data_IF_595568650181
#
_entry.id   IF_595568650181
#
_cell.length_a   1.000
_cell.length_b   1.000
_cell.length_c   1.000
_cell.angle_alpha   90.00
_cell.angle_beta   90.00
_cell.angle_gamma   90.00
#
_symmetry.space_group_name_H-M   'P 1'
#
loop_
_entity.id
_entity.type
_entity.pdbx_description
1 polymer ?
#
# COMPACT_ATOMS: atom_id res chain seq x y z
N UNK A 1 72.47 -19.16 6.32
CA UNK A 1 71.49 -18.52 6.77
C UNK A 1 70.04 -19.02 6.20
N UNK A 2 69.53 -19.99 6.00
CA UNK A 2 68.60 -20.89 5.98
C UNK A 2 67.65 -21.81 6.68
N UNK A 3 67.81 -21.40 8.43
CA UNK A 3 67.11 -22.12 9.55
C UNK A 3 66.59 -21.27 9.89
N UNK A 4 66.15 -20.31 10.02
CA UNK A 4 65.29 -18.80 10.26
C UNK A 4 63.88 -18.59 9.42
N UNK A 5 63.87 -19.26 8.50
CA UNK A 5 62.94 -18.77 7.41
C UNK A 5 61.59 -20.12 7.71
N UNK A 6 62.10 -21.64 7.82
CA UNK A 6 61.25 -22.63 7.88
C UNK A 6 60.78 -22.66 9.21
N UNK A 7 61.22 -22.07 10.51
CA UNK A 7 60.68 -21.68 11.88
C UNK A 7 59.57 -20.66 11.66
N UNK A 8 59.44 -19.78 10.87
CA UNK A 8 58.58 -18.46 10.71
C UNK A 8 57.07 -18.86 9.83
N UNK A 9 57.73 -19.92 8.74
CA UNK A 9 56.42 -20.75 8.13
C UNK A 9 55.71 -21.45 8.98
N UNK A 10 56.38 -22.10 10.06
CA UNK A 10 55.68 -23.47 11.07
C UNK A 10 55.01 -22.53 11.47
N UNK A 11 55.29 -21.51 11.93
CA UNK A 11 54.13 -20.67 13.22
C UNK A 11 53.58 -20.44 12.37
N UNK A 12 53.43 -19.76 11.01
CA UNK A 12 52.27 -19.11 10.40
C UNK A 12 51.10 -19.94 9.99
N UNK A 13 51.75 -21.10 9.79
CA UNK A 13 51.08 -22.18 9.54
C UNK A 13 49.88 -23.04 10.49
N UNK A 14 50.83 -22.84 11.89
CA UNK A 14 49.93 -22.91 13.07
C UNK A 14 49.10 -21.80 13.48
N UNK A 15 49.13 -21.24 13.49
CA UNK A 15 48.25 -19.50 13.75
C UNK A 15 47.08 -19.46 12.99
N UNK A 16 47.01 -19.96 11.23
CA UNK A 16 46.17 -19.98 10.40
C UNK A 16 45.57 -21.36 10.44
N UNK A 17 45.58 -22.17 11.25
CA UNK A 17 44.83 -23.73 11.77
C UNK A 17 43.97 -23.20 12.83
N UNK A 18 45.05 -22.44 14.24
CA UNK A 18 44.01 -22.15 15.21
C UNK A 18 43.22 -21.19 14.58
N UNK A 19 43.49 -20.22 13.78
CA UNK A 19 42.60 -19.04 13.63
C UNK A 19 41.40 -19.41 12.74
N UNK A 20 40.88 -20.96 11.76
CA UNK A 20 40.33 -21.03 11.01
C UNK A 20 39.23 -22.00 12.20
N UNK A 21 39.60 -22.90 13.01
CA UNK A 21 39.72 -23.75 13.99
C UNK A 21 38.85 -22.48 14.94
N UNK A 22 39.06 -22.25 15.64
CA UNK A 22 37.85 -20.65 16.36
C UNK A 22 37.10 -20.52 15.40
N UNK A 23 37.11 -19.91 14.14
CA UNK A 23 36.23 -19.19 13.33
C UNK A 23 35.35 -20.40 13.16
N UNK A 24 35.49 -21.70 12.40
CA UNK A 24 34.45 -22.62 12.56
C UNK A 24 33.25 -23.22 14.14
N UNK A 25 34.24 -23.10 14.98
CA UNK A 25 33.50 -23.22 16.48
C UNK A 25 32.71 -22.05 16.67
N UNK A 26 33.26 -21.02 16.45
CA UNK A 26 32.68 -20.03 16.62
C UNK A 26 30.84 -19.97 15.77
N UNK A 27 31.05 -20.50 14.67
CA UNK A 27 29.74 -20.36 13.43
C UNK A 27 28.94 -21.19 14.27
N UNK A 28 29.74 -22.69 14.50
CA UNK A 28 28.75 -23.58 15.09
C UNK A 28 28.09 -23.28 16.05
N UNK A 29 28.86 -22.39 17.57
CA UNK A 29 27.79 -22.22 18.63
C UNK A 29 26.93 -21.22 17.91
N UNK A 30 26.73 -20.15 16.90
CA UNK A 30 26.00 -19.23 16.59
C UNK A 30 24.88 -19.92 16.02
N UNK A 31 25.05 -21.11 15.40
CA UNK A 31 24.39 -21.88 14.58
C UNK A 31 23.40 -22.84 15.20
N UNK A 32 23.91 -23.53 16.45
CA UNK A 32 23.75 -24.13 17.66
C UNK A 32 22.53 -23.55 18.41
N UNK A 33 22.68 -22.19 18.61
CA UNK A 33 22.08 -21.43 19.81
C UNK A 33 19.91 -21.18 19.48
N UNK A 34 19.36 -22.54 20.32
CA UNK A 34 18.29 -22.11 20.14
C UNK A 34 17.68 -20.64 19.94
N UNK A 35 16.50 -20.21 19.13
CA UNK A 35 16.09 -18.70 18.91
C UNK A 35 15.47 -18.27 20.45
N UNK A 36 16.09 -17.05 20.50
CA UNK A 36 15.58 -16.48 21.93
C UNK A 36 14.11 -16.51 22.04
N UNK A 37 13.27 -16.85 23.08
CA UNK A 37 11.86 -16.91 23.26
C UNK A 37 11.82 -15.58 23.28
N UNK A 38 10.44 -15.73 21.75
CA UNK A 38 9.49 -13.98 21.48
C UNK A 38 8.48 -14.10 22.72
N UNK A 39 8.31 -13.16 23.63
CA UNK A 39 7.51 -12.70 24.44
C UNK A 39 5.92 -12.52 23.58
N UNK A 40 5.62 -13.53 24.10
CA UNK A 40 3.91 -13.24 23.02
C UNK A 40 3.20 -12.10 23.97
N UNK A 41 3.04 -11.05 22.42
CA UNK A 41 2.42 -9.50 22.98
C UNK A 41 0.88 -9.79 23.09
N UNK A 42 0.42 -8.97 24.53
CA UNK A 42 -1.17 -9.06 24.87
C UNK A 42 -2.01 -9.24 23.50
N UNK A 43 -2.82 -10.04 23.69
CA UNK A 43 -3.98 -9.93 22.52
C UNK A 43 -4.42 -8.77 22.01
N UNK A 44 -4.56 -8.27 20.74
CA UNK A 44 -5.05 -7.52 20.17
C UNK A 44 -6.30 -7.75 19.96
N UNK A 45 -7.75 -6.94 20.70
CA UNK A 45 -8.70 -7.14 21.05
C UNK A 45 -9.16 -6.51 19.12
N UNK A 46 -9.46 -7.71 18.67
CA UNK A 46 -10.07 -7.15 17.00
C UNK A 46 -11.23 -6.37 16.87
N UNK A 47 -10.90 -4.95 16.76
CA UNK A 47 -11.80 -3.79 16.43
C UNK A 47 -12.62 -3.68 15.08
N UNK A 48 -13.52 -4.82 14.83
CA UNK A 48 -14.14 -5.41 13.45
C UNK A 48 -15.17 -4.03 13.67
N UNK A 49 -15.13 -2.72 13.32
CA UNK A 49 -15.71 -1.98 12.42
C UNK A 49 -16.34 -2.82 11.12
N UNK A 50 -17.02 -2.94 11.32
CA UNK A 50 -17.72 -3.61 9.95
C UNK A 50 -18.49 -2.45 9.06
N UNK A 51 -18.31 -2.63 7.58
CA UNK A 51 -19.65 -1.76 6.75
C UNK A 51 -20.26 -3.31 6.02
N UNK A 52 -21.21 -4.18 6.60
CA UNK A 52 -21.56 -5.09 5.68
C UNK A 52 -22.44 -4.05 4.83
N UNK A 53 -22.24 -3.62 3.51
CA UNK A 53 -23.29 -3.06 2.84
C UNK A 53 -23.86 -4.26 2.34
N UNK A 54 -25.19 -4.35 2.84
CA UNK A 54 -26.37 -5.18 2.09
C UNK A 54 -26.82 -4.88 1.11
N UNK A 55 -27.59 -5.51 -0.33
CA UNK A 55 -27.55 -4.93 -1.13
C UNK A 55 -29.00 -4.33 -0.97
N UNK A 56 -29.42 -2.73 -1.14
CA UNK A 56 -30.65 -2.46 -1.17
C UNK A 56 -31.28 -2.45 -2.69
N UNK A 57 -32.26 -2.76 -3.08
CA UNK A 57 -33.11 -3.17 -4.30
C UNK A 57 -33.42 -1.55 -4.53
N UNK A 58 -33.24 -0.42 -5.22
CA UNK A 58 -34.27 0.42 -5.86
C UNK A 58 -34.73 1.70 -5.05
N UNK A 59 -34.44 2.78 -5.89
CA UNK A 59 -35.50 4.16 -5.80
C UNK A 59 -34.38 5.68 -5.32
N UNK A 60 -35.42 6.32 -5.66
CA UNK A 60 -35.24 7.35 -7.01
C UNK A 60 -34.29 8.25 -6.76
N UNK A 61 -33.90 9.05 -7.85
CA UNK A 61 -32.96 10.52 -7.70
C UNK A 61 -34.33 11.22 -8.23
N UNK A 62 -33.69 12.28 -6.44
CA UNK A 62 -34.22 13.41 -6.46
C UNK A 62 -33.79 14.01 -5.29
N UNK A 63 -32.29 14.60 -5.89
CA UNK A 63 -31.99 15.89 -4.71
C UNK A 63 -32.51 17.03 -4.01
N UNK A 64 -32.58 17.15 -2.92
CA UNK A 64 -33.50 18.24 -2.79
C UNK A 64 -32.19 19.65 -2.81
N UNK A 65 -32.38 20.99 -3.64
CA UNK A 65 -31.30 21.74 -3.30
C UNK A 65 -31.69 22.73 -2.05
N UNK A 66 -30.03 22.52 -1.15
CA UNK A 66 -30.00 23.70 -0.42
C UNK A 66 -28.90 24.79 -0.85
N UNK A 67 -29.00 25.63 -0.91
CA UNK A 67 -28.56 27.12 -1.42
C UNK A 67 -26.89 27.21 -1.14
N UNK A 68 -26.10 27.50 -1.92
CA UNK A 68 -25.07 27.75 -2.00
C UNK A 68 -24.91 29.29 -2.79
N UNK A 69 -24.21 30.22 -2.38
CA UNK A 69 -24.26 31.71 -2.16
C UNK A 69 -23.61 31.79 -3.79
N UNK A 70 -24.05 32.50 -4.82
CA UNK A 70 -23.63 32.85 -5.98
C UNK A 70 -22.55 33.84 -6.58
N UNK A 71 -21.27 33.13 -6.64
CA UNK A 71 -20.43 33.71 -7.33
C UNK A 71 -20.09 32.98 -8.77
N UNK A 72 -20.95 33.97 -9.53
CA UNK A 72 -20.56 33.92 -11.40
C UNK A 72 -19.22 34.04 -11.44
N UNK A 73 -18.78 32.30 -11.95
CA UNK A 73 -17.39 32.56 -12.26
C UNK A 73 -17.35 33.02 -13.74
N UNK A 74 -16.25 34.12 -14.18
CA UNK A 74 -16.12 34.85 -15.28
C UNK A 74 -16.30 33.47 -16.48
N UNK A 75 -17.52 34.49 -17.81
CA UNK A 75 -17.87 33.89 -18.47
C UNK A 75 -16.28 33.56 -19.51
N UNK A 76 -15.33 32.04 -19.49
CA UNK A 76 -14.35 31.90 -19.76
C UNK A 76 -15.09 30.63 -21.46
N UNK A 77 -15.13 31.37 -22.55
CA UNK A 77 -15.58 30.94 -23.91
C UNK A 77 -14.42 28.97 -23.95
N UNK A 78 -14.63 28.05 -22.96
CA UNK A 78 -14.43 26.89 -23.38
C UNK A 78 -15.24 26.46 -24.74
N UNK A 79 -14.37 26.29 -25.91
CA UNK A 79 -15.19 25.50 -27.16
C UNK A 79 -15.94 24.48 -26.60
N UNK A 80 -17.38 24.23 -26.59
CA UNK A 80 -18.17 23.10 -26.39
C UNK A 80 -17.78 22.25 -26.84
N UNK A 81 -17.15 21.70 -28.04
CA UNK A 81 -16.47 20.52 -28.06
C UNK A 81 -16.10 19.54 -27.35
N UNK A 82 -14.74 20.58 -26.85
CA UNK A 82 -13.79 20.33 -25.74
C UNK A 82 -14.42 19.83 -24.35
N UNK A 83 -15.35 20.37 -24.13
CA UNK A 83 -15.91 19.59 -22.60
C UNK A 83 -16.52 18.55 -23.00
N UNK A 84 -17.61 18.52 -24.05
CA UNK A 84 -18.27 17.24 -24.47
C UNK A 84 -17.29 15.89 -24.55
N UNK A 85 -16.41 16.16 -24.93
CA UNK A 85 -15.37 15.16 -25.44
C UNK A 85 -14.68 14.38 -24.68
N UNK A 86 -14.30 15.59 -22.82
CA UNK A 86 -14.05 15.03 -21.61
C UNK A 86 -14.39 14.40 -20.88
N UNK A 87 -16.02 14.92 -20.97
CA UNK A 87 -17.09 14.07 -20.16
C UNK A 87 -17.05 12.79 -21.01
N UNK A 88 -16.99 12.69 -22.16
CA UNK A 88 -17.43 11.50 -23.15
C UNK A 88 -16.01 10.54 -22.27
N UNK A 89 -14.95 11.29 -22.62
CA UNK A 89 -13.37 10.68 -22.21
C UNK A 89 -13.86 9.66 -20.96
N UNK A 90 -14.47 10.73 -20.04
CA UNK A 90 -14.59 10.21 -18.41
C UNK A 90 -15.45 9.07 -18.33
N UNK A 91 -16.34 9.20 -18.95
CA UNK A 91 -17.31 8.08 -18.89
C UNK A 91 -17.25 6.71 -19.49
N UNK A 92 -16.32 6.70 -20.52
CA UNK A 92 -15.18 5.46 -21.33
C UNK A 92 -14.45 4.73 -20.12
N UNK A 93 -13.71 5.73 -19.43
CA UNK A 93 -13.02 5.48 -18.37
C UNK A 93 -13.24 4.86 -17.25
N UNK A 94 -14.69 5.21 -16.47
CA UNK A 94 -14.99 4.45 -15.46
C UNK A 94 -15.80 3.53 -15.69
N UNK A 95 -16.40 3.78 -17.31
CA UNK A 95 -16.92 2.25 -17.93
C UNK A 95 -16.06 0.96 -17.13
N UNK A 96 -14.79 1.43 -18.12
CA UNK A 96 -13.37 0.63 -18.11
C UNK A 96 -13.42 -0.18 -16.59
N UNK A 97 -12.83 0.81 -15.63
CA UNK A 97 -13.27 0.41 -14.19
C UNK A 97 -13.91 -0.51 -14.02
N UNK A 98 -15.22 0.05 -13.76
CA UNK A 98 -16.59 -0.97 -13.67
C UNK A 98 -16.41 -1.96 -14.12
N UNK A 99 -16.24 -2.36 -15.32
CA UNK A 99 -16.10 -3.89 -16.14
C UNK A 99 -15.10 -4.46 -15.45
N UNK A 100 -14.01 -4.17 -15.28
CA UNK A 100 -12.91 -5.31 -14.57
C UNK A 100 -13.57 -5.68 -13.70
N UNK A 101 -13.95 -4.66 -12.33
CA UNK A 101 -14.60 -5.24 -11.14
C UNK A 101 -15.74 -6.07 -11.31
N UNK A 102 -16.48 -5.81 -12.44
CA UNK A 102 -17.95 -6.35 -12.63
C UNK A 102 -17.64 -8.32 -13.42
N UNK A 103 -16.08 -8.18 -13.97
CA UNK A 103 -15.61 -9.42 -13.74
C UNK A 103 -14.91 -10.35 -12.72
N UNK A 104 -14.33 -9.43 -12.27
CA UNK A 104 -13.71 -9.99 -10.67
C UNK A 104 -15.00 -10.45 -9.75
N UNK A 105 -16.33 -9.82 -9.56
CA UNK A 105 -17.08 -10.29 -8.93
C UNK A 105 -17.80 -11.33 -9.36
N UNK A 106 -17.32 -11.58 -10.69
CA UNK A 106 -18.29 -13.12 -11.38
C UNK A 106 -17.30 -14.18 -11.05
N UNK A 107 -15.91 -13.74 -10.94
CA UNK A 107 -15.14 -15.01 -11.05
C UNK A 107 -15.43 -15.25 -9.78
N UNK A 108 -15.15 -14.44 -8.83
CA UNK A 108 -15.45 -14.79 -7.45
C UNK A 108 -16.89 -15.85 -6.97
N UNK A 109 -17.45 -15.34 -7.56
CA UNK A 109 -19.42 -15.54 -7.30
C UNK A 109 -19.29 -17.24 -7.68
N UNK A 110 -18.67 -17.17 -9.08
CA UNK A 110 -18.86 -18.66 -9.96
C UNK A 110 -17.95 -19.55 -9.09
N UNK A 111 -16.43 -19.37 -8.91
CA UNK A 111 -15.60 -19.76 -7.70
C UNK A 111 -16.10 -20.39 -6.28
N UNK A 112 -17.10 -19.92 -5.35
CA UNK A 112 -17.67 -19.84 -4.69
C UNK A 112 -18.83 -21.08 -5.16
N UNK A 113 -18.98 -20.89 -6.18
CA UNK A 113 -20.55 -21.91 -6.51
C UNK A 113 -19.71 -23.29 -6.77
N UNK A 114 -19.08 -23.08 -7.51
CA UNK A 114 -17.87 -24.77 -8.35
C UNK A 114 -17.56 -25.34 -6.89
N UNK A 115 -16.93 -24.36 -5.93
CA UNK A 115 -16.16 -24.73 -4.87
C UNK A 115 -14.68 -24.93 -5.43
N UNK A 116 -14.50 -24.40 -6.44
CA UNK A 116 -13.10 -24.42 -7.00
C UNK A 116 -12.51 -23.05 -7.88
N UNK A 117 -11.11 -23.02 -7.82
CA UNK A 117 -10.29 -21.88 -8.03
C UNK A 117 -9.52 -22.14 -9.70
N UNK A 118 -10.06 -20.65 -10.38
CA UNK A 118 -9.58 -21.15 -11.89
C UNK A 118 -7.88 -20.96 -12.03
N UNK A 119 -7.38 -21.20 -11.16
CA UNK A 119 -5.78 -20.94 -10.69
C UNK A 119 -5.29 -22.16 -10.53
N UNK A 120 -5.05 -23.31 -10.97
CA UNK A 120 -4.28 -24.57 -10.43
C UNK A 120 -3.06 -24.53 -11.08
N UNK A 121 -1.94 -23.71 -10.84
CA UNK A 121 -0.74 -23.66 -10.40
C UNK A 121 -0.46 -24.19 -9.11
N UNK A 122 0.57 -25.21 -9.34
CA UNK A 122 1.00 -26.17 -7.51
C UNK A 122 1.76 -25.48 -6.91
N UNK A 123 1.98 -24.29 -7.07
CA UNK A 123 2.88 -23.39 -6.20
C UNK A 123 1.84 -22.01 -5.65
N UNK A 124 0.78 -22.55 -5.82
CA UNK A 124 -0.43 -21.39 -5.26
C UNK A 124 -0.87 -21.77 -3.72
N UNK A 125 -0.95 -20.77 -2.77
CA UNK A 125 -1.01 -20.75 -1.82
C UNK A 125 -2.68 -20.83 -1.60
N UNK A 126 -3.32 -22.53 -1.12
CA UNK A 126 -4.62 -22.47 -1.17
C UNK A 126 -5.21 -22.14 0.83
N UNK A 127 -5.92 -21.41 0.41
CA UNK A 127 -6.36 -20.62 2.26
C UNK A 127 -7.14 -21.81 2.61
N UNK A 128 -6.50 -22.22 3.85
CA UNK A 128 -7.36 -23.68 4.65
C UNK A 128 -7.68 -22.90 6.30
N UNK A 129 -8.43 -23.36 6.59
CA UNK A 129 -8.55 -23.75 8.34
C UNK A 129 -9.69 -22.32 8.50
N UNK A 130 -10.43 -22.36 9.80
CA UNK A 130 -11.32 -21.38 10.76
C UNK A 130 -10.88 -20.17 10.42
N UNK A 131 -9.47 -19.46 10.14
CA UNK A 131 -9.05 -17.99 10.10
C UNK A 131 -9.80 -17.39 8.37
N UNK A 132 -10.44 -17.80 7.64
CA UNK A 132 -11.01 -17.50 6.55
C UNK A 132 -12.82 -17.58 6.73
N UNK A 133 -13.44 -16.60 6.54
CA UNK A 133 -14.76 -16.50 6.33
C UNK A 133 -15.06 -17.31 5.38
N UNK A 134 -14.33 -17.49 4.14
CA UNK A 134 -14.67 -17.98 2.83
C UNK A 134 -13.24 -18.48 2.10
N UNK A 135 -12.87 -19.50 2.60
CA UNK A 135 -11.41 -19.44 1.56
C UNK A 135 -11.44 -19.34 0.17
N UNK A 136 -12.42 -19.65 -0.50
CA UNK A 136 -12.69 -20.10 -1.56
C UNK A 136 -12.65 -18.52 -2.18
N UNK A 137 -13.59 -17.91 -1.70
CA UNK A 137 -13.68 -16.23 -2.11
C UNK A 137 -12.39 -15.74 -1.85
N UNK A 138 -11.72 -16.20 -0.94
CA UNK A 138 -10.56 -14.82 -0.54
C UNK A 138 -9.48 -15.50 -1.58
N UNK A 139 -9.40 -16.45 -1.89
CA UNK A 139 -8.34 -17.25 -3.02
C UNK A 139 -8.57 -16.87 -4.03
N UNK A 140 -9.74 -16.37 -4.90
CA UNK A 140 -9.98 -15.97 -5.82
C UNK A 140 -10.03 -14.47 -5.81
N UNK A 141 -10.45 -13.76 -4.70
CA UNK A 141 -10.58 -12.36 -5.22
C UNK A 141 -8.85 -12.06 -5.03
N UNK A 142 -7.68 -12.50 -4.12
CA UNK A 142 -6.41 -12.37 -4.60
C UNK A 142 -5.59 -12.69 -5.97
N UNK A 143 -6.54 -13.62 -6.84
CA UNK A 143 -6.42 -13.96 -7.98
C UNK A 143 -6.48 -12.81 -8.63
N UNK A 144 -8.09 -12.68 -8.50
CA UNK A 144 -8.28 -11.09 -9.23
C UNK A 144 -7.88 -10.09 -9.19
N UNK A 145 -7.48 -9.66 -7.89
CA UNK A 145 -6.51 -8.69 -7.53
C UNK A 145 -5.05 -8.97 -8.58
N UNK A 146 -4.67 -9.47 -8.79
CA UNK A 146 -3.35 -9.81 -8.70
C UNK A 146 -3.41 -9.54 -10.34
N UNK A 147 -4.89 -9.93 -10.89
CA UNK A 147 -5.05 -10.16 -12.40
C UNK A 147 -5.34 -8.90 -13.20
N UNK A 148 -5.86 -7.98 -12.39
CA UNK A 148 -6.89 -6.95 -12.49
C UNK A 148 -6.31 -5.76 -11.93
N UNK A 149 -5.55 -5.40 -10.56
CA UNK A 149 -5.39 -4.23 -9.86
C UNK A 149 -4.62 -3.16 -10.16
N UNK A 150 -4.74 -2.34 -10.42
CA UNK A 150 -3.65 -1.30 -10.62
C UNK A 150 -4.02 -0.08 -10.14
N UNK A 151 -2.97 0.60 -9.23
CA UNK A 151 -2.61 1.72 -8.41
C UNK A 151 -2.20 2.92 -8.83
N UNK A 152 -2.27 4.27 -9.29
CA UNK A 152 -1.84 5.07 -9.38
C UNK A 152 -1.52 5.92 -8.54
N UNK A 153 -0.02 5.79 -8.50
CA UNK A 153 1.22 6.77 -7.37
C UNK A 153 0.67 8.33 -7.80
N UNK A 154 0.69 9.01 -7.04
CA UNK A 154 0.62 10.73 -7.30
C UNK A 154 1.84 10.99 -7.38
N UNK A 155 2.26 11.85 -8.48
CA UNK A 155 3.61 12.19 -8.27
C UNK A 155 4.33 13.57 -7.56
N UNK A 156 3.44 13.97 -6.57
CA UNK A 156 3.78 15.05 -5.75
C UNK A 156 4.57 14.51 -4.87
N UNK A 157 5.01 15.53 -3.85
CA UNK A 157 5.93 15.76 -2.44
C UNK A 157 7.15 14.86 -2.98
N UNK A 158 8.03 15.33 -1.45
CA UNK A 158 9.64 15.30 -1.36
C UNK A 158 10.29 14.62 -1.08
N UNK A 159 11.06 13.63 -1.03
CA UNK A 159 11.68 12.68 -0.14
C UNK A 159 12.09 13.73 1.18
N UNK A 160 12.36 13.17 2.78
CA UNK A 160 11.67 11.98 2.80
C UNK A 160 10.23 11.87 2.78
N UNK A 161 9.25 12.84 3.05
CA UNK A 161 8.03 12.86 3.83
C UNK A 161 7.10 12.59 2.73
N UNK A 162 7.34 12.35 1.66
CA UNK A 162 7.07 11.57 0.03
C UNK A 162 7.66 10.53 -0.33
N UNK A 163 6.71 9.45 -0.76
CA UNK A 163 7.62 8.40 -2.13
C UNK A 163 9.24 7.83 -1.41
N UNK A 164 8.82 7.60 0.01
CA UNK A 164 9.45 6.50 0.90
C UNK A 164 9.26 6.66 2.30
N UNK A 165 9.35 5.42 2.70
CA UNK A 165 9.35 5.22 4.33
C UNK A 165 10.40 4.63 4.70
N UNK A 166 10.10 4.39 6.49
CA UNK A 166 11.06 3.04 6.91
C UNK A 166 10.71 1.48 6.60
N UNK A 167 11.93 0.98 6.28
CA UNK A 167 11.91 -0.50 6.14
C UNK A 167 12.18 -1.26 7.39
N UNK A 168 11.95 -0.70 8.18
CA UNK A 168 12.44 -1.18 9.46
C UNK A 168 11.78 -1.12 11.17
N UNK A 169 11.58 -2.00 11.91
CA UNK A 169 10.33 -1.82 13.09
C UNK A 169 9.13 -2.03 12.82
N UNK A 170 8.33 -1.58 13.45
CA UNK A 170 6.95 -1.72 13.66
C UNK A 170 6.57 -0.38 12.30
N UNK A 171 7.23 -0.13 11.53
CA UNK A 171 6.80 1.12 10.56
C UNK A 171 7.61 0.39 9.28
N UNK A 172 7.96 -0.93 9.69
CA UNK A 172 8.37 -1.14 8.08
C UNK A 172 7.39 -1.64 6.72
N UNK A 173 6.27 -2.13 7.03
CA UNK A 173 5.22 -2.13 5.88
C UNK A 173 4.67 -1.07 5.36
N UNK A 174 4.67 0.81 5.89
CA UNK A 174 4.42 1.48 5.49
C UNK A 174 5.99 1.91 4.23
N UNK A 175 7.24 1.35 4.82
CA UNK A 175 8.13 1.69 3.70
C UNK A 175 8.43 0.61 2.65
N UNK A 176 7.71 -0.71 2.97
CA UNK A 176 7.56 -1.81 1.55
C UNK A 176 7.05 -1.76 1.24
N UNK A 177 5.69 -1.22 1.22
CA UNK A 177 4.82 -0.95 0.52
C UNK A 177 4.94 0.00 -0.80
N UNK A 178 5.37 1.20 -0.10
CA UNK A 178 5.70 2.16 -1.16
C UNK A 178 6.90 1.95 -1.49
N UNK A 179 8.05 1.21 -1.50
CA UNK A 179 9.22 0.43 -2.12
C UNK A 179 8.65 -0.63 -3.45
N UNK A 180 7.74 -1.59 -3.06
CA UNK A 180 7.06 -2.05 -3.94
C UNK A 180 6.43 -2.37 -4.82
N UNK A 181 5.49 -0.80 -4.49
CA UNK A 181 4.39 0.09 -5.49
C UNK A 181 4.73 0.86 -6.59
N UNK A 182 6.10 1.43 -6.11
CA UNK A 182 7.40 2.32 -7.26
C UNK A 182 8.08 1.83 -7.73
N UNK A 183 8.74 0.22 -7.29
CA UNK A 183 9.57 -0.76 -8.02
C UNK A 183 9.43 -0.68 -9.24
N UNK A 184 10.32 -0.53 -10.17
CA UNK A 184 10.25 -0.93 -11.45
C UNK A 184 10.02 -1.84 -12.05
N UNK A 185 9.21 -3.18 -11.47
CA UNK A 185 9.08 -4.75 -11.61
C UNK A 185 7.46 -4.67 -11.15
N UNK A 186 6.78 -4.10 -10.33
CA UNK A 186 5.59 -4.25 -9.99
C UNK A 186 4.62 -4.31 -10.80
N UNK A 187 3.88 -4.91 -11.04
CA UNK A 187 2.47 -5.50 -12.00
C UNK A 187 1.53 -4.65 -11.21
N UNK A 188 1.42 -3.95 -10.31
CA UNK A 188 0.03 -3.28 -9.63
C UNK A 188 0.52 -1.88 -9.99
N UNK A 189 1.43 -1.49 -10.32
CA UNK A 189 1.70 0.62 -10.34
C UNK A 189 0.79 0.41 -12.02
N UNK A 190 -0.79 1.66 -12.26
CA UNK A 190 -0.36 2.23 -13.22
C UNK A 190 0.54 2.98 -13.93
N UNK A 191 1.23 2.64 -14.93
CA UNK A 191 2.43 3.67 -15.16
C UNK A 191 2.08 4.32 -16.23
N UNK A 192 1.43 4.07 -17.32
CA UNK A 192 1.11 5.09 -18.35
C UNK A 192 0.20 6.27 -18.04
N UNK A 193 -0.94 5.97 -17.53
CA UNK A 193 -2.09 6.60 -17.37
C UNK A 193 -3.40 6.22 -16.43
N UNK A 194 -3.82 7.39 -15.68
CA UNK A 194 -4.03 7.69 -14.56
C UNK A 194 -6.11 6.69 -14.47
N UNK A 195 -6.11 6.81 -15.91
CA UNK A 195 -7.50 6.11 -16.27
C UNK A 195 -7.36 4.35 -16.25
N UNK A 196 -5.91 3.87 -16.26
CA UNK A 196 -6.01 1.82 -15.79
C UNK A 196 -6.07 1.69 -14.10
N UNK A 197 -6.05 2.95 -13.45
CA UNK A 197 -6.22 2.48 -12.10
C UNK A 197 -7.40 2.81 -11.80
N UNK A 198 -7.82 1.47 -10.73
CA UNK A 198 -8.39 1.16 -9.67
C UNK A 198 -8.78 1.99 -8.19
N UNK A 199 -7.29 2.60 -7.61
CA UNK A 199 -7.11 2.97 -6.76
C UNK A 199 -5.71 4.04 -7.10
N UNK A 200 -5.75 4.99 -6.07
CA UNK A 200 -5.12 6.46 -6.16
C UNK A 200 -4.18 6.35 -4.79
N UNK A 201 -3.13 6.35 -4.83
CA UNK A 201 -1.94 6.03 -3.67
C UNK A 201 -1.65 7.64 -3.52
N UNK A 202 -1.69 8.22 -2.53
CA UNK A 202 -1.37 9.36 -1.70
C UNK A 202 -0.13 9.22 -0.97
N UNK A 203 1.37 8.98 -1.37
CA UNK A 203 2.61 8.46 -1.19
C UNK A 203 3.32 9.36 0.08
N UNK A 204 2.22 9.74 0.95
CA UNK A 204 2.73 10.40 2.20
C UNK A 204 3.16 9.41 3.67
N UNK A 205 4.36 9.44 3.67
CA UNK A 205 4.98 8.32 4.72
C UNK A 205 4.58 9.54 6.15
N UNK A 206 3.44 8.81 6.82
CA UNK A 206 3.43 9.26 8.46
C UNK A 206 4.39 9.25 9.32
N UNK A 207 5.26 7.69 8.90
CA UNK A 207 6.07 7.62 9.79
C UNK A 207 7.58 8.89 9.58
N UNK A 208 7.89 9.26 8.29
CA UNK A 208 8.62 10.09 8.63
C UNK A 208 8.32 11.70 8.89
N UNK A 209 6.69 12.02 8.09
CA UNK A 209 6.54 13.51 8.96
C UNK A 209 6.68 13.13 10.10
N UNK A 210 6.43 12.07 11.31
CA UNK A 210 6.70 12.21 12.72
C UNK A 210 8.38 12.61 13.34
N UNK A 211 9.02 11.30 11.82
CA UNK A 211 10.66 11.45 12.21
C UNK A 211 11.21 13.10 11.98
N UNK A 212 10.69 13.78 10.90
CA UNK A 212 11.32 14.96 10.06
C UNK A 212 10.53 16.13 10.67
N UNK A 213 9.13 15.92 11.68
CA UNK A 213 8.25 17.15 11.34
C UNK A 213 7.98 17.21 13.00
N UNK A 214 7.84 16.11 13.82
CA UNK A 214 7.60 16.09 15.16
C UNK A 214 8.42 15.69 15.86
N UNK A 215 9.67 15.73 16.02
CA UNK A 215 10.64 15.68 16.78
C UNK A 215 11.34 16.91 16.71
N UNK A 216 11.44 17.14 18.21
CA UNK A 216 11.84 16.46 19.36
C UNK A 216 10.15 16.63 19.40
N UNK A 217 8.98 15.76 19.90
CA UNK A 217 7.65 15.51 20.36
C UNK A 217 7.53 16.57 21.64
N UNK A 218 7.35 17.73 21.10
CA UNK A 218 6.75 18.75 21.84
C UNK A 218 5.02 18.70 22.61
N UNK A 219 4.15 18.17 21.90
CA UNK A 219 2.52 17.84 21.91
C UNK A 219 2.11 16.43 20.82
N UNK A 220 1.54 15.92 21.42
CA UNK A 220 0.76 14.91 20.27
C UNK A 220 -0.57 15.68 19.38
N UNK A 221 -0.40 17.14 19.36
CA UNK A 221 -1.35 17.76 18.68
C UNK A 221 -1.35 17.38 16.75
N UNK A 222 -2.46 16.89 16.10
CA UNK A 222 -2.45 16.56 14.43
C UNK A 222 -2.50 17.44 13.50
N UNK A 223 -2.74 18.99 14.32
CA UNK A 223 -3.04 20.05 13.24
C UNK A 223 -1.73 20.27 12.64
N UNK A 224 -0.03 19.65 12.57
CA UNK A 224 1.01 19.75 11.68
C UNK A 224 0.57 19.05 10.29
N UNK A 225 0.27 17.61 10.99
CA UNK A 225 0.19 16.44 10.09
C UNK A 225 -1.37 16.53 8.80
N UNK A 226 -2.18 17.00 9.51
CA UNK A 226 -3.48 17.58 9.17
C UNK A 226 -3.25 18.50 8.09
N UNK A 227 -2.34 19.70 8.36
CA UNK A 227 -1.94 20.58 7.33
C UNK A 227 -1.02 20.31 6.51
N UNK A 228 -0.10 19.44 6.24
CA UNK A 228 0.46 18.78 5.34
C UNK A 228 -0.18 17.90 4.70
N UNK A 229 -1.16 16.66 4.92
CA UNK A 229 -1.59 16.13 4.56
C UNK A 229 -2.96 16.70 3.48
N UNK A 230 -3.67 18.04 4.01
CA UNK A 230 -4.65 18.82 3.41
C UNK A 230 -3.83 19.35 2.08
N UNK A 231 -2.34 20.08 2.39
CA UNK A 231 -1.65 21.04 1.11
C UNK A 231 -1.60 20.06 0.32
N UNK A 232 -0.74 18.84 0.68
CA UNK A 232 -0.69 17.63 -0.38
C UNK A 232 -2.02 17.43 -1.28
N UNK A 233 -2.88 17.21 -0.99
CA UNK A 233 -4.64 17.26 -1.03
C UNK A 233 -4.97 18.33 -1.97
N UNK A 234 -4.67 18.83 -1.67
CA UNK A 234 -4.73 20.51 -2.43
C UNK A 234 -3.87 20.77 -3.66
N UNK A 235 -2.63 20.08 -3.62
CA UNK A 235 -1.89 20.21 -4.89
C UNK A 235 -2.56 18.72 -6.00
N UNK A 236 -2.31 18.00 -5.33
CA UNK A 236 -3.45 16.91 -6.12
C UNK A 236 -3.97 17.30 -6.53
N UNK A 237 -5.28 17.63 -5.66
CA UNK A 237 -6.92 17.91 -6.73
C UNK A 237 -6.97 18.95 -7.77
N UNK A 238 -5.83 19.92 -7.49
CA UNK A 238 -5.96 21.41 -8.60
C UNK A 238 -5.47 20.66 -9.83
N UNK A 239 -4.05 19.97 -9.39
CA UNK A 239 -3.36 19.38 -10.83
C UNK A 239 -3.92 18.26 -11.53
N UNK A 240 -4.52 17.27 -10.91
CA UNK A 240 -5.09 16.51 -11.54
C UNK A 240 -6.49 15.84 -11.94
N UNK A 241 -7.41 16.51 -12.68
CA UNK A 241 -8.59 16.03 -13.13
C UNK A 241 -9.42 15.13 -12.11
N UNK A 242 -8.56 13.57 -12.32
CA UNK A 242 -9.11 12.34 -11.73
C UNK A 242 -9.20 12.30 -10.28
N UNK A 243 -8.56 13.51 -9.70
CA UNK A 243 -9.47 14.06 -8.15
C UNK A 243 -10.87 13.55 -7.73
N UNK A 244 -11.47 14.49 -8.58
CA UNK A 244 -12.69 14.44 -8.67
C UNK A 244 -13.55 13.66 -9.31
N UNK A 245 -12.97 12.65 -9.66
CA UNK A 245 -13.52 11.25 -10.43
C UNK A 245 -14.59 10.32 -9.47
N UNK A 246 -14.26 10.34 -7.98
CA UNK A 246 -14.68 9.52 -7.20
C UNK A 246 -15.12 10.75 -5.47
N UNK A 247 -14.62 12.20 -6.07
CA UNK A 247 -14.94 12.94 -4.97
C UNK A 247 -13.26 12.40 -3.85
N UNK A 248 -12.63 12.12 -4.16
CA UNK A 248 -11.83 11.14 -3.49
C UNK A 248 -12.46 9.78 -2.27
N UNK A 249 -13.14 8.93 -2.91
CA UNK A 249 -13.34 7.79 -2.60
C UNK A 249 -12.44 6.34 -3.14
N UNK A 250 -11.60 6.49 -3.96
CA UNK A 250 -11.21 5.48 -4.29
C UNK A 250 -9.50 5.99 -4.61
N UNK A 251 -9.37 7.07 -3.62
CA UNK A 251 -7.87 7.49 -3.21
C UNK A 251 -7.94 7.23 -1.65
N UNK A 252 -6.52 6.55 -1.14
CA UNK A 252 -5.90 5.99 -0.36
C UNK A 252 -4.60 6.36 0.39
N UNK A 253 -4.20 6.59 1.47
CA UNK A 253 -2.64 6.51 1.69
C UNK A 253 -2.70 5.07 2.70
N UNK A 254 -1.47 4.79 3.00
CA UNK A 254 -0.98 3.89 3.84
C UNK A 254 -0.51 4.34 5.56
N UNK A 255 -0.86 4.22 6.36
CA UNK A 255 -0.01 3.98 7.54
C UNK A 255 0.17 3.10 8.52
N UNK A 256 0.92 2.67 9.03
CA UNK A 256 1.23 2.11 10.31
C UNK A 256 0.29 2.33 11.77
N UNK A 257 0.23 1.16 12.03
CA UNK A 257 -0.89 1.14 13.16
C UNK A 257 -1.22 2.08 14.23
N UNK A 258 0.19 2.59 14.66
CA UNK A 258 0.12 4.13 15.74
C UNK A 258 -0.51 4.96 15.38
N UNK A 259 -0.35 5.66 14.37
CA UNK A 259 -0.65 7.00 13.48
C UNK A 259 -2.44 7.00 13.21
N UNK A 260 -2.85 5.61 12.30
CA UNK A 260 -4.17 5.75 12.07
C UNK A 260 -5.41 5.99 13.05
N UNK A 261 -5.27 6.14 13.94
CA UNK A 261 -6.10 6.82 14.58
C UNK A 261 -6.25 8.31 14.76
N UNK A 262 -4.79 9.29 14.22
CA UNK A 262 -4.48 10.74 13.91
C UNK A 262 -5.55 11.25 12.68
N UNK A 263 -5.81 9.80 11.24
CA UNK A 263 -6.51 10.91 10.66
C UNK A 263 -7.66 10.65 10.50
N UNK A 264 -8.66 9.79 10.88
CA UNK A 264 -10.00 9.30 11.02
C UNK A 264 -10.50 10.10 12.12
N UNK A 265 -11.18 11.17 11.80
CA UNK A 265 -11.84 12.71 12.27
C UNK A 265 -13.26 11.11 13.16
N UNK A 266 -13.32 11.24 14.56
CA UNK A 266 -14.67 10.94 15.09
C UNK A 266 -15.64 12.35 14.72
#
# INVERSE_FOLDING_TARGET
MLCSSQTSMALQMLYSMLLISALTLCSLILYSSPPFPLKPSPSATSYSSFLAVEPTDGLPLNATRTAFATHRPPSYNQSSEGHRNELTRRRTEVARVELDLMRARKAIRNAIRSKSHAWENEDCYVPRGPVYRNPTAFHQSHIEMVKRFKIWVYKEGERPLAHNGPMKNIYGVEGQFLDELESPHTHFAARHHPSEAHAFLIPLSVANVVEYVYRPITNYSRDRLQAIFTDYVNVVARKYPYWNRSFGADHFMISCHDWVLLFIRK
#
